data_IF_631449257188
#
_entry.id   IF_631449257188
#
_cell.length_a   1.000
_cell.length_b   1.000
_cell.length_c   1.000
_cell.angle_alpha   90.00
_cell.angle_beta   90.00
_cell.angle_gamma   90.00
#
_symmetry.space_group_name_H-M   'P 1'
#
loop_
_entity.id
_entity.type
_entity.pdbx_description
1 polymer ?
#
# COMPACT_ATOMS: atom_id res chain seq x y z
N UNK A 1 -21.36 10.84 17.18
CA UNK A 1 -20.31 10.08 16.11
C UNK A 1 -19.03 10.59 16.06
N UNK A 2 -18.06 11.39 16.16
CA UNK A 2 -17.22 11.96 15.89
C UNK A 2 -16.21 11.77 17.01
N UNK A 3 -16.27 11.38 18.38
CA UNK A 3 -15.35 11.40 19.26
C UNK A 3 -14.91 10.15 19.44
N UNK A 4 -15.87 8.98 19.58
CA UNK A 4 -15.14 7.72 19.39
C UNK A 4 -13.98 7.14 18.40
N UNK A 5 -14.19 8.01 17.03
CA UNK A 5 -13.49 7.79 15.91
C UNK A 5 -11.88 8.55 16.01
N UNK A 6 -11.99 9.82 16.83
CA UNK A 6 -10.64 10.41 17.08
C UNK A 6 -10.14 9.77 17.83
N UNK A 7 -10.64 9.01 19.24
CA UNK A 7 -9.67 7.75 20.11
C UNK A 7 -9.22 6.73 19.40
N UNK A 8 -9.87 6.03 18.22
CA UNK A 8 -9.36 5.11 17.69
C UNK A 8 -8.07 5.49 16.21
N UNK A 9 -8.58 6.87 15.83
CA UNK A 9 -7.62 7.39 15.03
C UNK A 9 -5.84 7.64 15.79
N UNK A 10 -6.15 8.38 16.83
CA UNK A 10 -4.97 8.32 17.87
C UNK A 10 -3.99 7.26 18.39
N UNK A 11 -4.84 6.09 18.62
CA UNK A 11 -4.22 4.37 18.66
C UNK A 11 -3.63 4.08 17.82
N UNK A 12 -4.24 4.28 16.35
CA UNK A 12 -3.32 3.98 15.03
C UNK A 12 -2.17 4.32 15.10
N UNK A 13 -2.36 5.94 15.67
CA UNK A 13 -1.22 6.79 15.88
C UNK A 13 -0.34 6.32 16.81
N UNK A 14 -0.70 6.05 17.70
CA UNK A 14 0.48 5.22 18.88
C UNK A 14 1.19 4.00 18.70
N UNK A 15 -0.06 2.75 18.05
CA UNK A 15 0.58 1.85 17.38
C UNK A 15 1.86 2.09 16.72
N UNK A 16 2.05 3.10 15.62
CA UNK A 16 3.19 3.24 15.18
C UNK A 16 4.43 3.70 15.41
N UNK A 17 4.03 4.70 16.73
CA UNK A 17 5.12 5.25 17.72
C UNK A 17 5.80 4.51 18.54
N UNK A 18 5.00 3.45 18.79
CA UNK A 18 5.01 2.15 19.64
C UNK A 18 6.06 0.96 19.40
N UNK A 19 5.89 0.83 17.98
CA UNK A 19 6.42 -0.15 16.97
C UNK A 19 7.63 0.55 16.45
N UNK A 20 8.20 1.33 17.26
CA UNK A 20 9.80 1.81 16.29
C UNK A 20 10.18 2.07 17.98
N UNK A 21 9.23 1.48 18.96
CA UNK A 21 10.37 1.54 20.27
C UNK A 21 10.04 0.03 20.93
N UNK A 22 9.58 -0.76 20.52
CA UNK A 22 8.99 -2.79 21.30
C UNK A 22 10.11 -3.41 20.47
N UNK A 23 10.35 -4.24 21.01
CA UNK A 23 10.77 -5.44 20.05
C UNK A 23 10.26 -6.24 18.89
N UNK A 24 10.63 -6.74 17.89
CA UNK A 24 9.58 -7.22 17.00
C UNK A 24 8.53 -8.02 17.75
N UNK A 25 8.57 -9.20 18.57
CA UNK A 25 7.93 -9.98 19.09
C UNK A 25 6.84 -9.33 20.32
N UNK A 26 6.97 -8.12 20.89
CA UNK A 26 6.38 -7.39 21.30
C UNK A 26 5.37 -6.65 20.15
N UNK A 27 5.55 -6.40 19.24
CA UNK A 27 4.86 -5.54 18.05
C UNK A 27 3.90 -6.59 17.19
N UNK A 28 4.51 -8.07 17.63
CA UNK A 28 3.89 -8.96 16.91
C UNK A 28 2.50 -9.08 17.84
N UNK A 29 2.77 -9.27 18.67
CA UNK A 29 1.79 -10.00 19.78
C UNK A 29 1.08 -8.86 20.36
N UNK A 30 1.07 -8.12 20.45
CA UNK A 30 0.30 -6.51 20.90
C UNK A 30 -0.20 -5.58 19.89
N UNK A 31 0.48 -4.95 18.72
CA UNK A 31 0.35 -4.33 18.25
C UNK A 31 -0.71 -4.70 16.66
N UNK A 32 0.04 -5.63 16.30
CA UNK A 32 -0.39 -6.25 14.86
C UNK A 32 -1.76 -6.39 15.07
N UNK A 33 -2.48 -7.62 15.75
CA UNK A 33 -3.62 -7.66 16.23
C UNK A 33 -4.72 -6.32 16.34
N UNK A 34 -4.56 -5.19 16.78
CA UNK A 34 -4.91 -3.69 16.99
C UNK A 34 -4.99 -3.62 15.53
N UNK A 35 -3.98 -3.18 14.88
CA UNK A 35 -3.78 -2.31 13.50
C UNK A 35 -4.87 -3.44 12.34
N UNK A 36 -4.29 -5.48 12.47
CA UNK A 36 -5.09 -5.74 11.69
C UNK A 36 -6.77 -5.63 11.70
N UNK A 37 -7.36 -5.68 12.85
CA UNK A 37 -8.82 -5.05 13.76
C UNK A 37 -8.89 -4.03 12.77
N UNK A 38 -8.35 -2.66 13.15
CA UNK A 38 -8.27 -1.44 12.38
C UNK A 38 -8.33 -1.84 11.05
N UNK A 39 -7.73 -2.19 10.38
CA UNK A 39 -7.55 -2.19 8.44
C UNK A 39 -8.75 -2.81 8.04
N UNK A 40 -10.17 -2.67 9.03
CA UNK A 40 -11.78 -3.65 8.96
C UNK A 40 -12.28 -2.30 9.57
N UNK A 41 -12.12 -1.42 10.29
CA UNK A 41 -12.66 -0.57 11.14
C UNK A 41 -14.07 0.33 10.05
N UNK A 42 -15.30 0.14 11.00
CA UNK A 42 -16.55 1.00 10.20
C UNK A 42 -16.34 2.19 9.55
N UNK A 43 -15.66 2.79 10.52
CA UNK A 43 -14.92 4.49 9.96
C UNK A 43 -13.72 4.28 9.12
N UNK A 44 -14.03 5.05 7.78
CA UNK A 44 -12.72 5.00 6.71
C UNK A 44 -11.84 5.88 7.10
N UNK A 45 -11.94 6.60 7.76
CA UNK A 45 -10.95 7.81 8.60
C UNK A 45 -9.75 6.90 9.68
N UNK A 46 -10.33 5.56 10.08
CA UNK A 46 -9.44 4.77 11.08
C UNK A 46 -8.48 3.99 9.84
N UNK A 47 -9.39 3.54 9.20
CA UNK A 47 -8.64 2.27 7.91
C UNK A 47 -7.74 3.04 7.03
N UNK A 48 -7.81 4.38 6.95
CA UNK A 48 -7.25 5.54 5.78
C UNK A 48 -5.72 5.73 7.10
N UNK A 49 -5.93 6.01 7.92
CA UNK A 49 -4.99 6.06 9.11
C UNK A 49 -4.13 4.74 9.09
N UNK A 50 -4.52 3.56 9.26
CA UNK A 50 -3.81 2.36 9.47
C UNK A 50 -3.24 2.25 7.54
N UNK A 51 -3.51 2.83 6.74
CA UNK A 51 -3.16 2.67 5.40
C UNK A 51 -1.76 3.32 5.07
N UNK A 52 -1.93 4.83 5.99
CA UNK A 52 -0.74 5.76 5.97
C UNK A 52 0.36 5.01 6.85
N UNK A 53 0.25 4.52 7.72
CA UNK A 53 1.08 3.66 8.77
C UNK A 53 1.38 2.73 8.69
N UNK A 54 0.75 1.61 7.72
CA UNK A 54 0.90 0.59 7.93
C UNK A 54 2.15 -0.33 7.89
N UNK A 55 2.84 0.35 7.07
CA UNK A 55 4.45 0.42 5.94
C UNK A 55 5.65 0.49 7.32
N UNK A 56 5.10 1.67 8.08
CA UNK A 56 6.47 1.74 9.26
C UNK A 56 6.44 0.96 10.56
N UNK A 57 4.43 -0.16 10.50
CA UNK A 57 4.48 -0.83 10.93
C UNK A 57 5.54 -2.24 10.57
N UNK A 58 5.17 -2.22 9.28
CA UNK A 58 5.81 -3.73 8.62
C UNK A 58 7.48 -3.26 8.75
N UNK A 59 7.95 -2.69 8.92
CA UNK A 59 9.41 -2.59 9.66
C UNK A 59 10.19 -2.91 10.92
N UNK A 60 8.86 -2.66 11.35
CA UNK A 60 9.24 -2.62 13.11
C UNK A 60 9.33 -4.63 13.65
N UNK A 61 7.94 -5.07 12.26
CA UNK A 61 8.02 -6.19 12.71
C UNK A 61 8.84 -7.42 11.97
N UNK A 62 8.96 -7.10 10.67
CA UNK A 62 9.95 -7.62 9.50
C UNK A 62 9.52 -8.51 8.89
N UNK A 63 9.46 -9.07 8.33
CA UNK A 63 9.30 -9.53 7.02
C UNK A 63 8.37 -10.71 7.07
N UNK A 64 8.79 -11.51 8.15
CA UNK A 64 7.48 -12.79 8.39
C UNK A 64 6.50 -12.27 8.91
N UNK A 65 5.96 -11.77 9.70
CA UNK A 65 4.87 -10.86 10.25
C UNK A 65 4.04 -10.14 9.29
N UNK A 66 4.70 -9.63 8.31
CA UNK A 66 4.56 -8.82 7.49
C UNK A 66 3.70 -9.35 6.50
N UNK A 67 4.76 -10.74 6.21
CA UNK A 67 3.84 -11.05 5.20
C UNK A 67 2.38 -12.48 5.83
N UNK A 68 2.58 -13.01 6.83
CA UNK A 68 1.18 -13.53 7.37
C UNK A 68 -0.23 -12.48 7.49
N UNK A 69 0.59 -11.35 8.71
CA UNK A 69 -0.69 -10.72 9.13
C UNK A 69 -0.73 -9.37 8.69
N UNK A 70 -0.11 -8.81 7.97
CA UNK A 70 -0.24 -7.44 7.77
C UNK A 70 -0.61 -7.26 6.07
N UNK A 71 0.19 -8.15 5.05
CA UNK A 71 -0.30 -8.46 3.61
C UNK A 71 -2.03 -8.46 3.62
N UNK A 72 -2.37 -9.53 4.24
CA UNK A 72 -3.81 -9.53 3.78
C UNK A 72 -4.75 -8.39 4.36
N UNK A 73 -4.32 -7.48 5.66
CA UNK A 73 -4.71 -6.00 5.67
C UNK A 73 -4.34 -5.34 4.43
N UNK A 74 -3.19 -5.14 3.99
CA UNK A 74 -2.77 -4.37 3.20
C UNK A 74 -4.00 -4.83 2.03
N UNK A 75 -4.10 -5.58 1.31
CA UNK A 75 -5.14 -6.60 0.02
C UNK A 75 -6.22 -5.75 0.12
N UNK A 76 -6.74 -5.77 1.31
CA UNK A 76 -7.83 -5.26 1.74
C UNK A 76 -8.24 -3.59 1.55
N UNK A 77 -7.39 -3.12 2.02
CA UNK A 77 -7.24 -1.72 1.82
C UNK A 77 -6.80 -0.92 0.26
N UNK A 78 -6.09 -1.56 -0.57
CA UNK A 78 -5.80 -1.79 -1.54
C UNK A 78 -7.16 -1.84 -2.24
N UNK A 79 -8.27 -2.40 -1.58
CA UNK A 79 -9.80 -2.84 -2.24
C UNK A 79 -10.49 -1.81 -1.93
N UNK A 80 -10.21 -1.09 -0.71
CA UNK A 80 -11.37 -0.50 0.03
C UNK A 80 -12.31 0.24 -0.84
N UNK A 81 -13.58 0.66 -0.05
CA UNK A 81 -14.42 0.76 -1.43
C UNK A 81 -14.58 2.28 -0.97
N UNK A 82 -13.72 2.80 0.29
CA UNK A 82 -13.46 4.59 0.08
C UNK A 82 -12.13 4.53 -0.78
N UNK A 83 -12.30 5.80 -1.63
CA UNK A 83 -10.95 6.23 -2.72
C UNK A 83 -10.19 6.64 -1.69
N UNK A 84 -10.25 7.06 -0.40
CA UNK A 84 -9.38 7.86 -0.30
C UNK A 84 -7.94 6.71 0.67
N UNK A 85 -8.74 5.59 1.00
CA UNK A 85 -8.11 5.04 1.60
C UNK A 85 -7.02 3.95 0.65
N UNK A 86 -7.98 3.72 -0.84
CA UNK A 86 -7.32 3.59 -2.31
C UNK A 86 -6.20 4.02 -2.27
N UNK A 87 -6.10 5.72 -2.00
CA UNK A 87 -5.37 6.60 -2.75
C UNK A 87 -3.55 6.16 -1.25
N UNK A 88 -4.56 6.31 0.07
CA UNK A 88 -3.44 6.51 0.87
C UNK A 88 -2.27 4.65 0.81
N UNK A 89 -3.09 3.72 0.51
CA UNK A 89 -2.64 2.21 0.41
C UNK A 89 -1.71 2.75 -1.04
N UNK A 90 -2.53 2.76 -2.19
CA UNK A 90 -1.27 2.81 -3.71
C UNK A 90 -0.12 3.53 -3.61
N UNK A 91 -0.29 4.82 -2.81
CA UNK A 91 1.03 5.28 -2.46
C UNK A 91 2.13 5.02 -1.81
N UNK A 92 2.20 3.70 -1.04
CA UNK A 92 2.88 3.21 -0.60
C UNK A 92 2.92 1.50 -1.32
N UNK A 93 2.49 0.77 -2.10
CA UNK A 93 2.79 -0.01 -2.67
C UNK A 93 4.17 -0.63 -3.00
N UNK A 94 4.60 0.18 -3.65
CA UNK A 94 5.94 0.12 -3.70
C UNK A 94 7.18 -0.49 -2.60
N UNK A 95 7.27 0.38 -1.53
CA UNK A 95 7.48 0.47 -0.10
C UNK A 95 7.27 -1.20 0.24
N UNK A 96 5.82 -1.39 -0.12
CA UNK A 96 5.39 -2.17 0.81
C UNK A 96 5.98 -3.66 0.28
N UNK A 97 5.96 -3.60 -1.18
CA UNK A 97 6.22 -4.75 -2.39
C UNK A 97 8.38 -4.99 -1.98
N UNK A 98 8.67 -4.08 -1.38
CA UNK A 98 10.54 -3.85 -0.94
C UNK A 98 10.58 -5.06 0.02
N UNK A 99 9.68 -4.87 1.06
CA UNK A 99 9.48 -5.92 2.41
C UNK A 99 9.18 -7.09 2.28
N UNK A 100 7.81 -7.44 1.03
CA UNK A 100 8.23 -9.01 0.77
C UNK A 100 8.85 -9.36 -0.13
N UNK A 101 8.52 -10.98 -0.39
CA UNK A 101 9.23 -11.76 -0.90
C UNK A 101 8.60 -11.45 -2.22
N UNK A 102 9.51 -11.17 -3.17
CA UNK A 102 8.73 -11.13 -4.89
C UNK A 102 7.56 -12.46 -5.36
N UNK A 103 7.73 -13.52 -5.15
CA UNK A 103 6.32 -13.92 -5.35
C UNK A 103 5.43 -13.88 -4.75
N UNK A 104 5.03 -13.26 -3.33
CA UNK A 104 4.28 -12.96 -2.87
C UNK A 104 3.89 -11.54 -3.52
N UNK A 105 4.37 -10.66 -3.55
CA UNK A 105 3.92 -9.69 -4.35
C UNK A 105 3.20 -9.75 -5.44
N UNK A 106 4.12 -10.66 -6.35
CA UNK A 106 3.62 -10.78 -7.83
C UNK A 106 1.91 -11.86 -7.80
N UNK A 107 1.98 -12.63 -6.93
CA UNK A 107 0.85 -13.30 -6.57
C UNK A 107 -0.64 -12.63 -5.72
N UNK A 108 -0.05 -11.45 -5.00
CA UNK A 108 -0.93 -11.06 -4.28
C UNK A 108 -1.20 -9.19 -4.41
N UNK A 109 -0.15 -8.84 -4.79
CA UNK A 109 0.26 -7.18 -4.37
C UNK A 109 -0.53 -6.69 -6.25
N UNK A 110 0.26 -7.49 -6.86
CA UNK A 110 0.05 -6.85 -8.66
C UNK A 110 -1.54 -6.92 -9.44
N UNK A 111 -2.32 -8.03 -8.82
CA UNK A 111 -3.74 -8.29 -8.94
C UNK A 111 -4.14 -6.60 -8.67
N UNK A 112 -3.87 -6.38 -7.30
CA UNK A 112 -4.56 -5.29 -7.10
C UNK A 112 -3.80 -4.24 -7.31
N UNK A 113 -2.72 -4.17 -7.79
CA UNK A 113 -1.88 -3.07 -9.15
C UNK A 113 -2.92 -2.82 -10.16
N UNK A 114 -2.98 -3.63 -10.68
CA UNK A 114 -4.17 -3.97 -12.37
C UNK A 114 -5.32 -3.37 -11.76
N UNK A 115 -5.90 -3.71 -10.72
CA UNK A 115 -7.09 -3.62 -10.58
C UNK A 115 -7.16 -1.71 -10.53
N UNK A 116 -6.30 -0.99 -9.39
CA UNK A 116 -6.15 0.21 -9.22
C UNK A 116 -5.75 1.58 -10.46
N UNK A 117 -5.27 0.59 -11.17
CA UNK A 117 -4.70 0.99 -12.67
C UNK A 117 -5.46 1.40 -13.61
N UNK A 118 -6.69 0.75 -13.50
CA UNK A 118 -8.38 1.45 -13.75
C UNK A 118 -9.26 2.03 -12.77
N UNK A 119 -8.91 2.47 -11.75
CA UNK A 119 -10.06 2.99 -10.95
C UNK A 119 -10.46 3.91 -11.05
N UNK A 120 -12.04 3.98 -10.94
CA UNK A 120 -12.64 5.13 -11.08
C UNK A 120 -12.56 6.05 -10.07
N UNK A 121 -11.67 6.23 -9.83
CA UNK A 121 -10.79 7.65 -9.42
C UNK A 121 -9.53 7.86 -9.92
N UNK A 122 -9.61 8.78 -10.37
CA UNK A 122 -8.26 9.28 -11.11
C UNK A 122 -7.34 9.69 -10.14
N UNK A 123 -7.68 9.99 -8.83
CA UNK A 123 -7.03 10.61 -7.58
C UNK A 123 -6.06 9.21 -7.08
N UNK A 124 -6.36 7.86 -7.21
CA UNK A 124 -6.08 6.66 -7.16
C UNK A 124 -5.59 6.59 -8.38
N UNK A 125 -5.70 6.29 -9.20
CA UNK A 125 -4.78 5.78 -10.62
C UNK A 125 -3.91 6.88 -10.49
N UNK A 126 -3.89 8.15 -10.14
CA UNK A 126 -2.43 9.21 -10.28
C UNK A 126 -1.53 8.66 -8.68
N UNK A 127 -1.88 8.43 -7.81
CA UNK A 127 -1.28 7.93 -6.56
C UNK A 127 -0.42 6.95 -7.19
N UNK A 128 -0.92 5.65 -7.94
CA UNK A 128 -0.47 4.45 -8.03
C UNK A 128 0.61 4.79 -9.44
N UNK A 129 0.20 5.70 -10.20
CA UNK A 129 1.56 6.08 -11.12
C UNK A 129 2.49 6.74 -10.74
N UNK A 130 2.04 7.70 -9.49
CA UNK A 130 3.63 8.53 -8.84
C UNK A 130 4.16 7.09 -8.17
N UNK A 131 3.99 6.17 -8.06
CA UNK A 131 4.96 5.24 -7.75
C UNK A 131 5.51 4.03 -8.46
N UNK A 132 4.37 3.06 -9.19
CA UNK A 132 4.58 1.91 -9.83
C UNK A 132 5.74 1.48 -10.58
N UNK A 133 6.55 2.25 -10.69
CA UNK A 133 7.90 2.05 -11.83
C UNK A 133 8.86 1.29 -10.62
N UNK A 134 8.46 1.73 -8.93
CA UNK A 134 9.78 1.72 -8.16
C UNK A 134 9.40 -0.20 -7.42
N UNK A 135 8.40 -0.72 -8.21
CA UNK A 135 8.06 -2.31 -8.11
C UNK A 135 8.90 -3.14 -9.27
N UNK A 136 9.46 -2.53 -10.26
CA UNK A 136 10.30 -3.16 -11.05
C UNK A 136 10.90 -3.93 -10.50
N UNK A 137 12.26 -3.17 -10.12
CA UNK A 137 13.53 -3.86 -8.84
C UNK A 137 13.25 -4.77 -8.11
N UNK A 138 11.76 -5.06 -7.74
CA UNK A 138 11.67 -6.38 -6.73
C UNK A 138 10.81 -7.30 -7.81
N UNK A 139 10.29 -6.94 -8.59
CA UNK A 139 9.68 -8.03 -9.34
C UNK A 139 10.26 -8.88 -10.16
N UNK A 140 12.17 -8.25 -10.89
CA UNK A 140 12.31 -8.81 -11.77
C UNK A 140 12.22 -8.61 -13.07
N UNK A 141 12.95 -8.45 -14.23
CA UNK A 141 12.76 -8.66 -15.44
C UNK A 141 11.86 -8.81 -16.50
N UNK A 142 11.21 -10.11 -15.77
CA UNK A 142 10.33 -10.77 -16.68
C UNK A 142 9.26 -10.57 -16.44
N UNK A 143 8.86 -10.12 -14.97
CA UNK A 143 7.66 -10.03 -14.46
C UNK A 143 7.14 -8.79 -14.46
N UNK A 144 8.34 -8.04 -14.80
CA UNK A 144 8.03 -6.17 -14.88
C UNK A 144 7.59 -6.46 -16.34
N UNK A 145 8.16 -7.00 -17.33
CA UNK A 145 7.72 -6.91 -18.73
C UNK A 145 6.32 -7.77 -18.74
N UNK A 146 5.79 -8.47 -18.44
CA UNK A 146 4.36 -9.38 -18.58
C UNK A 146 3.28 -8.71 -18.17
N UNK A 147 4.04 -8.45 -16.62
CA UNK A 147 2.50 -7.41 -15.77
C UNK A 147 2.63 -5.95 -15.34
N UNK A 148 4.07 -5.73 -15.50
CA UNK A 148 3.70 -3.99 -14.81
C UNK A 148 3.90 -3.26 -16.18
N UNK A 149 4.48 -3.20 -17.72
CA UNK A 149 4.50 -2.55 -18.75
C UNK A 149 2.49 -2.28 -19.17
N UNK A 150 2.37 -3.48 -19.10
CA UNK A 150 1.14 -3.33 -19.68
C UNK A 150 0.42 -1.94 -18.94
N UNK A 151 0.88 -2.38 -17.49
CA UNK A 151 -0.50 -1.48 -16.37
C UNK A 151 0.94 0.20 -17.15
N UNK A 152 1.67 0.55 -17.17
CA UNK A 152 2.24 1.40 -17.23
C UNK A 152 1.58 2.07 -18.66
N UNK A 153 1.65 1.28 -19.82
CA UNK A 153 1.50 1.63 -20.86
C UNK A 153 -0.07 2.65 -20.88
N UNK A 154 -1.00 1.62 -20.20
CA UNK A 154 -2.39 1.74 -20.00
C UNK A 154 -2.37 3.30 -18.92
N UNK A 155 -1.60 3.60 -18.11
CA UNK A 155 -1.76 4.50 -17.53
C UNK A 155 -0.90 5.73 -18.04
N UNK A 156 -0.01 5.83 -18.95
CA UNK A 156 -0.15 6.74 -20.22
C UNK A 156 -0.90 7.32 -20.93
N UNK A 157 -1.91 6.31 -21.37
CA UNK A 157 -2.90 6.72 -22.18
C UNK A 157 -4.48 7.45 -21.47
N UNK A 158 -3.89 7.65 -19.68
CA UNK A 158 -4.76 7.81 -18.80
C UNK A 158 -5.73 9.09 -19.36
N UNK A 159 -7.31 9.15 -19.21
CA UNK A 159 -7.55 10.53 -19.87
C UNK A 159 -7.24 11.71 -18.99
N UNK A 160 -6.98 11.57 -17.71
CA UNK A 160 -6.44 12.63 -16.88
C UNK A 160 -4.75 13.43 -16.64
N UNK A 161 -4.67 14.37 -17.47
CA UNK A 161 -3.34 14.72 -17.55
C UNK A 161 -2.12 15.01 -16.09
N UNK A 162 -2.91 14.65 -14.99
CA UNK A 162 -1.71 14.41 -14.11
C UNK A 162 -1.41 12.79 -13.69
N UNK A 163 -2.35 12.04 -13.86
CA UNK A 163 -2.12 10.40 -14.69
C UNK A 163 -0.93 10.55 -15.16
N UNK A 164 -0.93 11.30 -16.53
CA UNK A 164 0.03 10.88 -17.62
C UNK A 164 1.01 11.75 -16.86
N UNK A 165 1.49 12.69 -16.34
CA UNK A 165 2.49 13.44 -15.83
C UNK A 165 3.09 12.57 -14.36
N UNK A 166 2.66 12.23 -14.14
CA UNK A 166 2.99 11.15 -12.93
C UNK A 166 3.80 9.97 -13.56
N UNK A 167 2.75 9.55 -14.47
CA UNK A 167 3.74 8.00 -15.02
C UNK A 167 4.83 8.50 -15.50
N UNK A 168 5.06 9.52 -16.22
CA UNK A 168 6.21 9.87 -17.08
C UNK A 168 7.16 10.35 -16.40
N UNK A 169 7.16 11.32 -15.54
CA UNK A 169 8.25 11.39 -14.37
C UNK A 169 8.55 10.52 -13.62
N UNK A 170 8.25 9.34 -13.94
CA UNK A 170 9.15 8.04 -13.02
C UNK A 170 9.41 7.13 -14.66
N UNK A 171 10.07 7.73 -15.02
CA UNK A 171 10.60 6.46 -16.48
C UNK A 171 12.08 6.90 -15.97
N UNK A 172 12.74 8.05 -15.24
CA UNK A 172 14.22 8.17 -14.90
C UNK A 172 14.20 7.06 -14.13
N UNK A 173 13.16 6.55 -13.43
CA UNK A 173 13.94 5.41 -12.09
C UNK A 173 14.12 3.83 -12.81
N UNK A 174 13.83 4.06 -14.09
CA UNK A 174 13.63 2.52 -14.67
C UNK A 174 14.66 1.88 -15.63
N UNK A 175 15.86 3.31 -16.01
CA UNK A 175 16.98 3.10 -16.32
C UNK A 175 18.43 3.40 -15.31
N UNK A 176 18.15 2.77 -14.02
CA UNK A 176 19.12 2.77 -13.05
C UNK A 176 19.10 1.00 -12.74
#
# INVERSE_FOLDING_TARGET
MSDQDSVRLLAVEGCAALGNLLEPQDCASHILPVIVNFSQDKSWRVRYMVANQLYELCEAVGPEPTSSDLMPAYVRLLRDNEAEVRIAAAGKVTKFCRILNPHLAVQHIVPCVKELSSDSSQHVRSALASVIMGMAPVLGKDATIEQLLPIFLSLLKDEFPDVRLNIISKLDQVNQ
#
